data_IF_483151768170
#
_entry.id   IF_483151768170
#
_cell.length_a   1.000
_cell.length_b   1.000
_cell.length_c   1.000
_cell.angle_alpha   90.00
_cell.angle_beta   90.00
_cell.angle_gamma   90.00
#
_symmetry.space_group_name_H-M   'P 1'
#
loop_
_entity.id
_entity.type
_entity.pdbx_description
1 polymer ?
#
# COMPACT_ATOMS: atom_id res chain seq x y z
N UNK A 1 -7.28 -2.04 23.91
CA UNK A 1 -7.24 -2.20 25.51
C UNK A 1 -7.33 -1.73 26.73
N UNK A 2 -7.47 -0.12 26.50
CA UNK A 2 -7.85 0.55 27.69
C UNK A 2 -6.45 0.59 28.58
N UNK A 3 -5.22 -0.17 28.35
CA UNK A 3 -4.49 -0.35 29.69
C UNK A 3 -3.32 0.49 28.90
N UNK A 4 -2.53 1.16 29.62
CA UNK A 4 -1.72 2.55 29.43
C UNK A 4 -0.59 1.82 29.44
N UNK A 5 0.55 1.83 28.46
CA UNK A 5 1.90 1.68 28.40
C UNK A 5 2.13 1.75 29.82
N UNK A 6 3.24 1.20 30.36
CA UNK A 6 4.32 1.72 31.82
C UNK A 6 5.46 2.61 31.05
N UNK A 7 5.41 3.69 32.20
CA UNK A 7 5.90 4.86 31.41
C UNK A 7 7.49 4.49 31.24
N UNK A 8 7.81 3.59 32.26
CA UNK A 8 9.65 3.15 32.11
C UNK A 8 10.03 2.32 30.97
N UNK A 9 9.35 1.85 30.40
CA UNK A 9 9.46 0.72 29.43
C UNK A 9 9.42 1.25 27.64
N UNK A 10 10.04 0.34 27.61
CA UNK A 10 9.69 0.42 25.97
C UNK A 10 8.56 0.00 25.10
N UNK A 11 7.88 0.53 24.28
CA UNK A 11 6.91 -0.46 23.83
C UNK A 11 7.12 -1.75 23.28
N UNK A 12 7.98 -1.69 22.38
CA UNK A 12 9.16 -3.50 21.34
C UNK A 12 9.04 -4.13 22.76
N UNK A 13 9.77 -3.94 24.33
CA UNK A 13 9.84 -4.43 25.26
C UNK A 13 8.93 -5.16 25.78
N UNK A 14 7.25 -4.45 25.86
CA UNK A 14 6.31 -4.73 26.76
C UNK A 14 5.00 -5.76 25.51
N UNK A 15 5.75 -5.18 24.16
CA UNK A 15 4.68 -6.32 23.19
C UNK A 15 5.29 -7.74 23.00
N UNK A 16 7.08 -8.26 23.31
CA UNK A 16 8.10 -8.59 22.63
C UNK A 16 7.26 -10.14 22.76
N UNK A 17 6.79 -10.62 24.12
CA UNK A 17 5.96 -11.41 24.66
C UNK A 17 4.75 -11.84 23.75
N UNK A 18 4.74 -11.23 22.65
CA UNK A 18 3.18 -11.44 22.09
C UNK A 18 1.62 -11.85 22.36
N UNK A 19 1.81 -11.46 24.12
CA UNK A 19 0.86 -11.59 24.26
C UNK A 19 -0.44 -10.40 23.97
N UNK A 20 0.08 -9.03 24.66
CA UNK A 20 -0.96 -7.82 23.79
C UNK A 20 -1.12 -8.02 22.71
N UNK A 21 -0.65 -8.55 21.66
CA UNK A 21 -0.65 -8.98 20.22
C UNK A 21 -1.67 -9.30 19.88
N UNK A 22 -1.73 -11.08 20.70
CA UNK A 22 -2.81 -11.75 20.97
C UNK A 22 -4.32 -10.90 21.50
N UNK A 23 -4.05 -10.59 22.38
CA UNK A 23 -5.58 -9.64 22.88
C UNK A 23 -5.91 -8.79 22.21
N UNK A 24 -4.78 -7.86 21.65
CA UNK A 24 -5.47 -7.11 20.56
C UNK A 24 -6.03 -7.70 19.13
N UNK A 25 -5.54 -8.91 18.67
CA UNK A 25 -6.12 -9.76 18.03
C UNK A 25 -8.37 -10.11 18.05
N UNK A 26 -8.18 -10.84 19.71
CA UNK A 26 -9.02 -11.13 20.11
C UNK A 26 -10.07 -9.76 20.36
N UNK A 27 -9.41 -8.61 20.33
CA UNK A 27 -10.60 -7.91 20.89
C UNK A 27 -10.77 -7.45 19.29
N UNK A 28 -10.46 -7.54 17.81
CA UNK A 28 -10.59 -7.28 16.57
C UNK A 28 -11.75 -8.34 16.36
N UNK A 29 -11.43 -9.17 16.48
CA UNK A 29 -12.22 -10.79 16.10
C UNK A 29 -12.36 -11.87 17.27
N UNK A 30 -13.42 -11.22 17.76
CA UNK A 30 -13.66 -12.39 19.17
C UNK A 30 -13.19 -13.76 19.00
N UNK A 31 -12.57 -14.32 19.84
CA UNK A 31 -12.15 -15.62 19.95
C UNK A 31 -11.19 -15.98 18.48
N UNK A 32 -10.78 -15.97 17.91
CA UNK A 32 -9.56 -15.83 16.41
C UNK A 32 -8.14 -16.34 17.26
N UNK A 33 -8.18 -15.88 18.76
CA UNK A 33 -6.83 -16.95 19.35
C UNK A 33 -6.99 -17.12 21.14
N UNK A 34 -7.62 -18.60 20.60
CA UNK A 34 -8.37 -19.09 21.94
C UNK A 34 -7.55 -18.94 23.18
N UNK A 35 -5.84 -19.12 22.74
CA UNK A 35 -4.91 -19.55 23.92
C UNK A 35 -3.98 -18.96 24.07
N UNK A 36 -3.27 -18.34 24.93
CA UNK A 36 -2.27 -17.48 24.82
C UNK A 36 -1.31 -17.92 26.05
N UNK A 37 -0.06 -17.65 25.49
CA UNK A 37 0.89 -18.53 26.29
C UNK A 37 1.47 -17.55 27.57
N UNK A 38 1.73 -18.17 28.59
CA UNK A 38 2.17 -17.78 29.93
C UNK A 38 3.30 -17.47 30.52
N UNK A 39 4.54 -18.47 29.61
CA UNK A 39 6.01 -18.41 30.32
C UNK A 39 6.53 -19.41 29.41
N UNK A 40 7.79 -19.04 29.33
CA UNK A 40 8.75 -19.58 28.78
C UNK A 40 9.26 -18.95 27.15
N UNK A 41 10.35 -19.30 26.86
CA UNK A 41 10.78 -18.28 25.74
C UNK A 41 10.19 -19.07 23.99
N UNK A 42 10.13 -20.31 24.00
CA UNK A 42 9.67 -20.76 23.00
C UNK A 42 7.76 -20.64 22.84
N UNK A 43 7.12 -20.52 24.06
CA UNK A 43 6.07 -19.81 24.08
C UNK A 43 5.55 -18.69 23.62
N UNK A 44 6.88 -17.16 23.88
CA UNK A 44 6.51 -15.75 23.11
C UNK A 44 6.57 -16.13 21.35
N UNK A 45 7.66 -16.89 21.13
CA UNK A 45 7.25 -16.77 19.50
C UNK A 45 6.18 -17.84 19.10
N UNK A 46 5.06 -18.57 19.72
CA UNK A 46 4.19 -19.04 19.60
C UNK A 46 3.18 -17.93 19.25
N UNK A 47 3.39 -17.14 20.71
CA UNK A 47 2.25 -16.10 20.37
C UNK A 47 2.36 -15.08 19.80
N UNK A 48 3.18 -14.99 18.99
CA UNK A 48 4.16 -14.03 17.75
C UNK A 48 3.37 -14.48 16.48
N UNK A 49 3.41 -15.86 16.40
CA UNK A 49 3.10 -16.79 15.31
C UNK A 49 1.62 -16.54 15.11
N UNK A 50 1.16 -16.95 16.09
CA UNK A 50 -0.66 -16.96 16.55
C UNK A 50 -1.24 -15.55 16.04
N UNK A 51 -0.48 -14.75 16.59
CA UNK A 51 -0.94 -13.28 15.93
C UNK A 51 -0.68 -12.62 14.80
N UNK A 52 0.36 -13.75 13.94
CA UNK A 52 0.49 -13.48 12.71
C UNK A 52 -0.87 -13.64 11.93
N UNK A 53 -1.00 -15.40 12.19
CA UNK A 53 -1.97 -16.15 11.42
C UNK A 53 -3.40 -15.42 11.49
N UNK A 54 -3.48 -14.68 12.79
CA UNK A 54 -5.01 -13.84 13.09
C UNK A 54 -4.80 -12.65 12.29
N UNK A 55 -3.55 -12.26 11.70
CA UNK A 55 -3.44 -10.79 10.87
C UNK A 55 -4.19 -10.86 9.62
N UNK A 56 -3.74 -12.62 9.13
CA UNK A 56 -3.72 -12.79 7.65
C UNK A 56 -4.90 -13.04 7.88
N UNK A 57 -6.26 -13.56 8.42
CA UNK A 57 -7.37 -14.13 8.55
C UNK A 57 -7.87 -12.74 8.25
N UNK A 58 -7.98 -11.74 9.16
CA UNK A 58 -8.26 -10.08 9.25
C UNK A 58 -7.85 -9.69 7.94
N UNK A 59 -7.10 -10.22 7.30
CA UNK A 59 -7.15 -9.47 5.52
C UNK A 59 -5.97 -8.50 5.55
N UNK A 60 -5.08 -8.17 6.40
CA UNK A 60 -3.73 -7.83 6.32
C UNK A 60 -2.84 -8.88 5.17
N UNK A 61 -2.35 -7.49 4.38
CA UNK A 61 -1.62 -8.37 3.30
C UNK A 61 -0.52 -8.72 4.05
N UNK A 62 0.06 -9.87 3.60
CA UNK A 62 1.42 -10.48 3.88
C UNK A 62 2.76 -9.73 3.59
N UNK A 63 2.69 -8.47 2.67
CA UNK A 63 3.80 -7.99 2.40
C UNK A 63 3.58 -7.04 3.19
N UNK A 64 2.74 -6.69 3.98
CA UNK A 64 3.06 -5.56 5.35
C UNK A 64 3.74 -6.22 6.79
N UNK A 65 3.55 -7.27 6.57
CA UNK A 65 3.57 -8.54 7.88
C UNK A 65 5.08 -8.44 8.38
N UNK A 66 5.31 -8.05 9.39
CA UNK A 66 6.50 -8.32 10.11
C UNK A 66 6.69 -9.89 10.72
N UNK A 67 8.25 -10.17 10.30
CA UNK A 67 8.56 -11.52 10.72
C UNK A 67 8.77 -11.70 12.53
N UNK A 68 8.43 -13.03 12.40
CA UNK A 68 8.99 -13.09 14.14
C UNK A 68 10.33 -12.41 14.71
N UNK A 69 11.31 -12.67 14.18
CA UNK A 69 12.77 -12.37 14.48
C UNK A 69 12.80 -10.74 14.17
N UNK A 70 11.64 -9.99 13.80
CA UNK A 70 11.92 -8.55 13.83
C UNK A 70 11.19 -8.54 15.39
N UNK A 71 10.58 -8.44 15.80
CA UNK A 71 10.30 -8.38 16.92
C UNK A 71 11.22 -9.16 17.85
N UNK A 72 11.25 -10.03 18.00
CA UNK A 72 11.66 -11.28 19.17
C UNK A 72 12.86 -10.86 19.52
N UNK A 73 13.51 -10.73 18.27
CA UNK A 73 15.07 -10.66 18.34
C UNK A 73 15.18 -9.10 17.86
N UNK A 74 14.47 -8.37 18.26
CA UNK A 74 14.48 -6.47 17.60
C UNK A 74 15.33 -6.70 16.66
N UNK A 75 15.11 -7.27 15.56
CA UNK A 75 16.08 -6.94 14.25
C UNK A 75 15.23 -5.66 13.33
N UNK A 76 13.98 -5.47 13.59
CA UNK A 76 13.38 -4.51 12.58
C UNK A 76 12.36 -4.33 13.86
N UNK A 77 12.48 -2.81 14.37
CA UNK A 77 11.06 -2.76 15.06
C UNK A 77 10.36 -1.70 14.00
N UNK A 78 11.09 -0.81 13.16
CA UNK A 78 10.07 -0.06 12.54
C UNK A 78 9.28 -0.54 11.51
N UNK A 79 9.51 -2.52 11.10
CA UNK A 79 8.72 -3.36 10.58
C UNK A 79 7.43 -3.29 11.41
N UNK A 80 7.88 -3.85 12.51
CA UNK A 80 7.08 -4.15 13.85
C UNK A 80 5.89 -3.10 13.83
N UNK A 81 5.99 -1.60 13.86
CA UNK A 81 5.54 -0.66 13.99
C UNK A 81 4.58 -0.42 12.46
N UNK A 82 5.06 0.00 11.52
CA UNK A 82 4.51 -0.37 10.19
C UNK A 82 3.37 -1.17 9.73
N UNK A 83 3.67 -2.90 10.54
CA UNK A 83 2.73 -3.49 10.63
C UNK A 83 1.43 -3.03 11.27
N UNK A 84 1.68 -2.78 12.73
CA UNK A 84 0.46 -1.85 13.75
C UNK A 84 -0.54 -1.37 12.95
N UNK A 85 0.11 -0.21 11.95
CA UNK A 85 -0.49 0.81 11.22
C UNK A 85 -1.66 -0.08 10.06
N UNK A 86 -0.52 -0.92 9.34
CA UNK A 86 -1.68 -1.61 8.18
C UNK A 86 -2.71 -2.17 8.83
N UNK A 87 -2.35 -2.85 10.24
CA UNK A 87 -3.86 -3.76 10.97
C UNK A 87 -4.76 -2.21 11.38
N UNK A 88 -3.94 -1.53 11.81
CA UNK A 88 -4.92 -0.12 11.92
C UNK A 88 -5.94 -0.09 10.62
N UNK A 89 -5.38 0.28 9.90
CA UNK A 89 -5.84 0.77 8.19
C UNK A 89 -6.85 -0.64 8.06
N UNK A 90 -6.28 -1.59 8.38
CA UNK A 90 -7.24 -2.89 7.87
C UNK A 90 -9.07 -2.51 8.23
N UNK A 91 -8.86 -2.25 9.71
CA UNK A 91 -9.93 -1.92 10.34
C UNK A 91 -11.26 -1.14 9.59
N UNK A 92 -10.77 -0.03 8.75
CA UNK A 92 -11.52 0.08 7.81
C UNK A 92 -12.81 -0.78 6.69
N UNK A 93 -12.04 -1.70 6.54
CA UNK A 93 -12.95 -2.77 5.99
C UNK A 93 -13.65 -3.66 6.72
N UNK A 94 -13.70 -3.31 8.32
CA UNK A 94 -14.59 -4.23 9.29
C UNK A 94 -15.72 -3.42 9.16
N UNK A 95 -16.77 -3.39 9.37
CA UNK A 95 -18.17 -2.63 9.57
C UNK A 95 -18.25 -2.64 11.46
N UNK A 96 -18.13 -4.49 11.75
CA UNK A 96 -17.98 -4.84 13.22
C UNK A 96 -17.19 -4.03 13.85
N UNK A 97 -16.17 -3.31 13.27
CA UNK A 97 -15.36 -2.43 14.26
C UNK A 97 -15.45 -1.17 14.25
N UNK A 98 -15.87 -1.09 16.02
CA UNK A 98 -16.45 0.36 16.27
C UNK A 98 -15.24 1.23 17.36
N UNK A 99 -14.50 0.71 17.35
CA UNK A 99 -13.52 1.25 18.34
C UNK A 99 -12.77 2.63 17.27
N UNK A 100 -11.48 2.60 17.63
CA UNK A 100 -10.69 4.06 16.88
C UNK A 100 -9.78 3.38 15.79
N UNK A 101 -9.57 4.43 14.76
CA UNK A 101 -9.10 3.56 13.64
C UNK A 101 -7.41 4.39 13.77
N UNK A 102 -6.67 3.69 13.29
CA UNK A 102 -4.89 4.18 13.40
C UNK A 102 -4.84 4.35 11.92
N UNK A 103 -4.61 5.78 11.74
CA UNK A 103 -3.86 5.83 10.39
C UNK A 103 -5.34 6.82 9.53
N UNK A 104 -4.94 7.10 8.67
CA UNK A 104 -6.07 7.86 7.21
C UNK A 104 -7.15 6.61 6.83
N UNK A 105 -7.91 7.02 6.85
CA UNK A 105 -8.77 6.23 5.36
C UNK A 105 -8.83 5.74 4.51
N UNK A 106 -8.05 4.55 4.26
CA UNK A 106 -8.16 3.70 2.28
C UNK A 106 -8.65 4.55 1.68
N UNK A 107 -8.43 5.22 0.57
CA UNK A 107 -8.98 5.64 -0.60
C UNK A 107 -10.21 4.72 -1.43
N UNK A 108 -11.12 5.17 -1.57
CA UNK A 108 -12.24 4.12 -2.28
C UNK A 108 -12.08 4.28 -3.68
N UNK A 109 -11.94 3.32 -4.78
CA UNK A 109 -12.22 3.57 -6.11
C UNK A 109 -13.15 4.84 -6.56
N UNK A 110 -12.48 6.09 -7.06
CA UNK A 110 -13.71 6.74 -7.69
C UNK A 110 -13.70 6.22 -9.02
N UNK A 111 -15.08 4.87 -9.22
CA UNK A 111 -15.39 4.31 -10.52
C UNK A 111 -15.68 5.93 -10.90
N UNK A 112 -15.15 6.47 -12.01
CA UNK A 112 -16.53 7.39 -13.14
C UNK A 112 -16.84 6.76 -14.18
N UNK A 113 -18.23 6.81 -14.61
CA UNK A 113 -18.68 6.17 -15.18
C UNK A 113 -19.24 7.63 -16.54
N UNK A 114 -18.67 7.11 -17.41
CA UNK A 114 -19.37 8.23 -18.68
C UNK A 114 -19.94 7.74 -18.92
N UNK A 115 -20.89 8.66 -20.03
CA UNK A 115 -22.29 8.17 -20.98
C UNK A 115 -21.46 7.65 -21.60
N UNK A 116 -22.07 7.38 -22.90
CA UNK A 116 -21.55 6.81 -24.41
C UNK A 116 -21.30 7.80 -25.49
N UNK A 117 -22.11 8.70 -25.17
CA UNK A 117 -22.20 10.34 -25.88
C UNK A 117 -20.65 11.12 -25.80
N UNK A 118 -20.43 10.89 -24.32
CA UNK A 118 -19.21 11.76 -23.43
C UNK A 118 -18.23 11.20 -24.03
N UNK A 119 -18.44 9.82 -24.19
CA UNK A 119 -17.04 8.44 -24.71
C UNK A 119 -16.80 9.13 -26.41
N UNK A 120 -17.84 9.00 -27.12
CA UNK A 120 -17.85 9.63 -28.28
C UNK A 120 -17.75 10.63 -28.77
N UNK A 121 -17.81 11.69 -27.74
CA UNK A 121 -17.27 13.43 -27.41
C UNK A 121 -16.07 13.09 -27.76
N UNK A 122 -15.34 12.94 -26.69
CA UNK A 122 -13.88 12.18 -26.67
C UNK A 122 -13.20 12.24 -28.27
N UNK A 123 -13.67 11.10 -28.69
CA UNK A 123 -13.16 10.64 -29.97
C UNK A 123 -13.11 12.01 -31.18
N UNK A 124 -13.90 12.89 -30.65
CA UNK A 124 -13.97 13.88 -31.85
C UNK A 124 -12.84 15.25 -31.28
N UNK A 125 -12.45 15.37 -30.19
CA UNK A 125 -11.40 16.01 -29.43
C UNK A 125 -10.33 15.52 -30.38
N UNK A 126 -9.49 16.07 -31.26
CA UNK A 126 -8.36 16.05 -32.05
C UNK A 126 -7.55 17.09 -31.33
N UNK A 127 -6.45 16.33 -30.31
CA UNK A 127 -5.35 16.38 -29.62
C UNK A 127 -4.63 17.63 -30.30
N UNK A 128 -4.03 18.42 -29.45
CA UNK A 128 -2.99 19.48 -30.20
C UNK A 128 -1.69 19.01 -30.91
N UNK A 129 -1.72 17.92 -30.38
CA UNK A 129 -0.61 16.77 -31.19
C UNK A 129 -0.56 16.16 -32.35
N UNK A 130 -1.84 16.40 -32.79
CA UNK A 130 -2.34 15.35 -33.86
C UNK A 130 -2.05 16.41 -35.46
N UNK A 131 -0.68 16.97 -35.62
CA UNK A 131 -0.20 17.15 -36.51
C UNK A 131 0.19 15.98 -37.83
N UNK A 132 -0.54 16.09 -38.70
CA UNK A 132 -0.29 15.00 -39.98
C UNK A 132 0.67 15.01 -40.68
N UNK A 133 1.72 14.06 -39.70
CA UNK A 133 3.13 13.74 -40.36
C UNK A 133 3.36 13.71 -41.81
N UNK A 134 2.02 13.42 -42.79
CA UNK A 134 2.42 12.94 -44.10
C UNK A 134 2.05 14.13 -45.07
N UNK A 135 2.23 15.41 -44.81
CA UNK A 135 2.00 16.58 -45.30
C UNK A 135 2.84 17.80 -45.18
N UNK A 136 4.15 17.62 -45.42
CA UNK A 136 5.14 18.58 -45.76
C UNK A 136 6.65 18.11 -45.96
N UNK A 137 7.07 17.11 -46.99
CA UNK A 137 8.07 16.55 -47.44
C UNK A 137 8.78 18.02 -48.10
N UNK A 138 10.05 18.44 -47.42
CA UNK A 138 10.53 19.36 -48.26
C UNK A 138 11.28 18.89 -49.62
N UNK A 139 11.21 17.69 -49.66
CA UNK A 139 11.80 16.99 -51.24
C UNK A 139 11.57 17.68 -52.00
N UNK A 140 12.73 18.72 -52.83
CA UNK A 140 12.66 19.20 -54.10
C UNK A 140 12.34 20.68 -54.34
N UNK A 141 12.08 21.21 -52.98
CA UNK A 141 12.41 22.81 -52.73
C UNK A 141 13.51 23.24 -52.71
N UNK A 142 13.76 23.60 -54.20
CA UNK A 142 14.76 24.78 -54.33
C UNK A 142 14.66 25.93 -54.62
N UNK A 143 15.03 26.93 -53.49
CA UNK A 143 15.17 28.37 -53.69
C UNK A 143 16.18 29.04 -53.42
N UNK A 144 16.04 29.62 -54.59
CA UNK A 144 17.75 30.22 -55.06
C UNK A 144 17.72 30.39 -56.68
N UNK A 145 18.18 31.21 -57.10
CA UNK A 145 18.64 30.99 -58.95
C UNK A 145 19.86 30.00 -58.52
N UNK A 146 19.73 29.01 -59.80
CA UNK A 146 21.00 28.00 -59.96
C UNK A 146 22.05 28.51 -60.40
N UNK A 147 22.99 28.60 -60.43
CA UNK A 147 24.12 29.23 -61.04
C UNK A 147 24.11 28.17 -62.11
N UNK A 148 24.19 28.29 -63.64
CA UNK A 148 24.40 27.82 -64.58
C UNK A 148 26.15 28.40 -64.82
N UNK A 149 26.97 27.18 -64.57
CA UNK A 149 28.17 27.47 -65.18
C UNK A 149 28.26 26.97 -66.50
N UNK A 150 28.51 28.29 -67.27
CA UNK A 150 28.90 27.83 -68.71
C UNK A 150 30.02 27.46 -69.44
N UNK A 151 30.34 26.49 -69.42
CA UNK A 151 31.46 25.35 -69.82
C UNK A 151 31.71 25.34 -71.38
N UNK A 152 32.30 26.53 -71.85
CA UNK A 152 32.72 26.57 -73.41
C UNK A 152 33.31 28.11 -73.37
N UNK A 153 34.85 27.80 -73.78
CA UNK A 153 35.30 28.21 -74.65
C UNK A 153 36.22 27.29 -75.66
#
# INVERSE_FOLDING_TARGET
>A
LGRKFPAKERYEDIIRDGRILCEVMNKLIPGAIPKVHTSGGQFKMMNINNFQKAMQVYGVPDVDMFQTVDLFEKKDIGQVTTTLFALGRTTYKHPEWKGPWLGPKPAEECKRNFTEQQLKGGDSVIGLQAGYNKGATQAGQNFGAGRKILLGK
#
